data_IF_376324750984
#
_entry.id   IF_376324750984
#
_cell.length_a   1.000
_cell.length_b   1.000
_cell.length_c   1.000
_cell.angle_alpha   90.00
_cell.angle_beta   90.00
_cell.angle_gamma   90.00
#
_symmetry.space_group_name_H-M   'P 1'
#
loop_
_entity.id
_entity.type
_entity.pdbx_description
1 polymer ?
#
# COMPACT_ATOMS: atom_id res chain seq x y z
N UNK A 1 50.69 -29.42 -6.01
CA UNK A 1 49.55 -29.31 -6.27
C UNK A 1 48.57 -29.28 -4.59
N UNK A 2 48.04 -28.69 -4.14
CA UNK A 2 46.80 -28.85 -2.87
C UNK A 2 46.89 -27.44 -2.58
N UNK A 3 46.75 -26.16 -3.27
CA UNK A 3 46.48 -24.97 -2.37
C UNK A 3 44.92 -24.83 -2.46
N UNK A 4 44.25 -25.68 -3.04
CA UNK A 4 42.45 -24.60 -2.97
C UNK A 4 41.79 -25.31 -1.71
N UNK A 5 42.22 -26.56 -1.01
CA UNK A 5 41.99 -27.38 0.02
C UNK A 5 41.86 -25.60 1.40
N UNK A 6 42.69 -25.09 1.67
CA UNK A 6 42.96 -24.51 2.23
C UNK A 6 42.29 -23.33 2.24
N UNK A 7 41.97 -22.63 1.28
CA UNK A 7 40.99 -21.30 0.83
C UNK A 7 39.86 -21.61 0.93
N UNK A 8 39.16 -23.21 0.82
CA UNK A 8 37.94 -23.29 0.97
C UNK A 8 37.53 -23.29 2.58
N UNK A 9 38.68 -23.99 3.27
CA UNK A 9 38.26 -23.77 4.59
C UNK A 9 38.26 -22.40 5.46
N UNK A 10 39.15 -21.52 5.02
CA UNK A 10 39.62 -20.33 5.33
C UNK A 10 38.09 -19.23 4.93
N UNK A 11 37.64 -19.40 3.96
CA UNK A 11 36.56 -18.54 3.89
C UNK A 11 35.22 -19.01 4.63
N UNK A 12 34.95 -19.97 4.69
CA UNK A 12 34.14 -20.75 5.78
C UNK A 12 34.71 -20.22 7.45
N UNK A 13 35.68 -20.36 7.42
CA UNK A 13 35.83 -20.03 8.91
C UNK A 13 35.89 -18.44 9.34
N UNK A 14 35.45 -17.61 7.88
CA UNK A 14 35.59 -16.26 8.07
C UNK A 14 34.11 -15.60 8.44
N UNK A 15 33.48 -16.65 7.13
CA UNK A 15 31.57 -16.42 7.09
C UNK A 15 30.97 -16.68 8.48
N UNK A 16 31.28 -18.05 9.35
CA UNK A 16 31.07 -18.34 10.46
C UNK A 16 31.32 -17.08 11.70
N UNK A 17 32.55 -16.56 11.39
CA UNK A 17 32.78 -15.30 12.73
C UNK A 17 32.01 -13.98 12.90
N UNK A 18 31.71 -13.16 11.28
CA UNK A 18 30.96 -12.60 10.74
C UNK A 18 29.35 -12.87 11.46
N UNK A 19 28.74 -13.99 10.99
CA UNK A 19 27.16 -14.67 11.35
C UNK A 19 26.97 -14.06 12.84
N UNK A 20 27.89 -14.72 13.54
CA UNK A 20 27.97 -14.60 15.31
C UNK A 20 27.85 -13.15 15.96
N UNK A 21 28.58 -12.13 15.38
CA UNK A 21 28.58 -10.75 15.75
C UNK A 21 27.15 -9.93 15.51
N UNK A 22 26.02 -10.33 14.30
CA UNK A 22 24.97 -9.86 14.25
C UNK A 22 23.89 -10.40 14.81
N UNK A 23 23.97 -11.33 15.74
CA UNK A 23 22.78 -11.82 16.16
C UNK A 23 22.72 -11.53 18.10
N UNK A 24 22.67 -9.75 18.08
CA UNK A 24 22.97 -9.53 19.78
C UNK A 24 21.71 -8.09 19.99
N UNK A 25 20.67 -8.66 19.70
CA UNK A 25 19.95 -8.10 20.59
C UNK A 25 18.48 -7.49 20.09
N UNK A 26 17.67 -8.76 20.25
CA UNK A 26 15.91 -8.32 20.45
C UNK A 26 15.61 -7.66 21.76
N UNK A 27 15.68 -6.27 21.81
CA UNK A 27 15.12 -5.72 22.98
C UNK A 27 13.83 -5.96 22.76
N UNK A 28 13.48 -6.58 23.97
CA UNK A 28 11.62 -7.09 23.85
C UNK A 28 11.50 -5.76 25.04
N UNK A 29 10.56 -4.74 24.57
CA UNK A 29 10.22 -4.15 25.69
C UNK A 29 9.13 -4.26 26.18
N UNK A 30 8.85 -4.66 27.21
CA UNK A 30 7.53 -5.31 28.05
C UNK A 30 6.77 -3.98 28.43
N UNK A 31 6.38 -2.34 27.87
CA UNK A 31 5.47 -2.21 28.84
C UNK A 31 4.73 -1.45 27.25
N UNK A 32 3.65 -2.40 26.64
CA UNK A 32 2.21 -1.92 26.29
C UNK A 32 1.23 -2.77 27.44
N UNK A 33 1.10 -1.56 27.81
CA UNK A 33 -0.82 -1.61 28.80
C UNK A 33 -1.33 -2.29 27.83
N UNK A 34 -2.43 -3.58 28.13
CA UNK A 34 -3.37 -3.96 26.83
C UNK A 34 -4.27 -3.40 27.16
N UNK A 35 -4.11 -2.18 26.02
CA UNK A 35 -5.01 -1.76 25.25
C UNK A 35 -5.85 -2.18 24.31
N UNK A 36 -6.72 -2.62 25.10
CA UNK A 36 -8.25 -4.08 24.33
C UNK A 36 -8.33 -3.49 22.64
N UNK A 37 -7.57 -4.38 22.30
CA UNK A 37 -7.86 -4.32 20.83
C UNK A 37 -9.53 -4.75 20.32
N UNK A 38 -10.53 -3.89 20.33
CA UNK A 38 -11.53 -4.23 19.65
C UNK A 38 -11.04 -4.99 18.16
N UNK A 39 -11.03 -5.61 18.19
CA UNK A 39 -10.87 -6.79 16.80
C UNK A 39 -12.05 -6.16 15.97
N UNK A 40 -12.45 -5.17 15.71
CA UNK A 40 -13.50 -4.51 14.61
C UNK A 40 -12.96 -5.43 13.89
N UNK A 41 -13.94 -6.86 13.44
CA UNK A 41 -13.87 -7.66 12.27
C UNK A 41 -14.61 -6.87 11.17
N UNK A 42 -14.06 -6.17 10.15
CA UNK A 42 -14.34 -5.70 8.95
C UNK A 42 -15.40 -6.38 8.48
N UNK A 43 -16.85 -6.47 8.99
CA UNK A 43 -17.87 -6.93 9.00
C UNK A 43 -17.85 -6.02 7.23
N UNK A 44 -17.91 -6.46 6.33
CA UNK A 44 -18.95 -5.89 5.11
C UNK A 44 -19.86 -4.97 5.15
N UNK A 45 -19.60 -3.55 5.95
CA UNK A 45 -20.50 -2.28 6.21
C UNK A 45 -21.54 -2.41 5.04
N UNK A 46 -22.49 -3.03 4.71
CA UNK A 46 -23.81 -3.21 4.10
C UNK A 46 -23.72 -1.55 3.87
N UNK A 47 -22.88 -1.20 2.30
CA UNK A 47 -23.66 -0.15 1.69
C UNK A 47 -25.07 -0.05 1.67
N UNK A 48 -25.58 -0.11 2.35
CA UNK A 48 -27.24 0.61 2.11
C UNK A 48 -27.80 1.53 3.19
N UNK A 49 -26.76 2.62 3.75
CA UNK A 49 -27.31 4.07 4.67
C UNK A 49 -26.27 4.78 3.34
N UNK A 50 -27.26 5.41 3.36
CA UNK A 50 -27.29 7.05 2.25
C UNK A 50 -26.71 7.90 3.41
N UNK A 51 -25.18 8.13 3.63
CA UNK A 51 -24.73 9.42 3.61
C UNK A 51 -24.08 10.13 2.39
N UNK A 52 -24.71 10.89 2.72
CA UNK A 52 -25.04 12.27 1.56
C UNK A 52 -23.96 13.13 1.88
N UNK A 53 -22.49 12.96 1.31
CA UNK A 53 -22.04 13.71 1.78
C UNK A 53 -22.27 15.49 0.99
N UNK A 54 -21.69 16.19 1.66
CA UNK A 54 -21.95 17.69 1.22
C UNK A 54 -20.50 18.25 0.80
N UNK A 55 -19.94 18.90 -0.18
CA UNK A 55 -18.88 19.22 -1.03
C UNK A 55 -19.31 20.75 -1.73
N UNK A 56 -18.50 21.54 -0.85
CA UNK A 56 -18.80 23.03 -1.41
C UNK A 56 -17.40 23.11 -2.64
N UNK A 57 -18.22 23.33 -4.15
CA UNK A 57 -16.85 23.72 -5.11
C UNK A 57 -15.73 24.58 -5.06
N UNK A 58 -16.32 25.89 -3.77
CA UNK A 58 -15.74 27.26 -3.73
C UNK A 58 -14.32 26.73 -3.06
N UNK A 59 -14.29 26.07 -2.50
CA UNK A 59 -12.87 25.29 -1.75
C UNK A 59 -11.96 24.62 -3.11
N UNK A 60 -12.31 24.60 -3.91
CA UNK A 60 -11.03 23.89 -5.08
C UNK A 60 -11.28 24.95 -5.81
N UNK A 61 -9.61 25.07 -5.72
CA UNK A 61 -8.92 26.41 -6.82
C UNK A 61 -8.00 26.06 -7.61
N UNK A 62 -9.01 25.98 -8.85
CA UNK A 62 -8.42 25.32 -10.04
C UNK A 62 -8.19 26.87 -10.75
N UNK A 63 -6.88 26.46 -11.35
CA UNK A 63 -6.43 27.45 -12.34
C UNK A 63 -7.03 27.43 -13.49
N UNK A 64 -7.92 28.16 -14.11
CA UNK A 64 -8.28 27.81 -15.59
C UNK A 64 -9.94 28.36 -15.62
N UNK A 65 -10.99 27.75 -16.56
CA UNK A 65 -12.33 27.52 -16.72
C UNK A 65 -12.58 25.96 -16.45
N UNK A 66 -11.98 25.21 -16.09
CA UNK A 66 -12.45 24.36 -15.94
C UNK A 66 -13.30 23.55 -14.46
N UNK A 67 -14.41 23.74 -13.83
CA UNK A 67 -14.82 23.24 -12.52
C UNK A 67 -14.69 21.92 -12.50
N UNK A 68 -14.01 21.23 -10.72
CA UNK A 68 -14.12 20.11 -10.81
C UNK A 68 -16.07 19.84 -10.37
N UNK A 69 -16.26 18.75 -11.13
CA UNK A 69 -17.75 18.31 -10.76
C UNK A 69 -18.05 17.71 -9.35
N UNK A 70 -18.31 18.06 -8.39
CA UNK A 70 -17.84 17.24 -7.04
C UNK A 70 -18.96 16.64 -6.64
N UNK A 71 -20.31 16.94 -7.61
CA UNK A 71 -21.77 15.56 -7.52
C UNK A 71 -21.55 14.73 -7.06
N UNK A 72 -20.25 13.93 -8.13
CA UNK A 72 -19.80 12.35 -8.00
C UNK A 72 -19.91 12.14 -6.75
N UNK A 73 -19.04 12.98 -5.81
CA UNK A 73 -18.61 12.06 -4.78
C UNK A 73 -19.51 12.24 -3.42
N UNK A 74 -20.78 12.77 -3.64
CA UNK A 74 -21.92 12.51 -2.88
C UNK A 74 -22.44 11.04 -2.52
N UNK A 75 -22.36 10.34 -3.59
CA UNK A 75 -23.65 9.08 -3.38
C UNK A 75 -21.81 7.98 -3.65
N UNK A 76 -20.56 8.48 -3.02
CA UNK A 76 -19.63 7.67 -3.66
C UNK A 76 -19.14 7.66 -4.02
N UNK A 77 -19.36 8.00 -5.56
CA UNK A 77 -18.19 7.94 -6.62
C UNK A 77 -17.00 8.35 -5.78
N UNK A 78 -16.00 7.43 -6.10
CA UNK A 78 -14.65 8.08 -5.56
C UNK A 78 -13.30 8.53 -6.46
N UNK A 79 -13.98 8.60 -7.76
CA UNK A 79 -13.05 9.54 -8.96
C UNK A 79 -13.81 10.43 -10.23
N UNK A 80 -12.71 10.52 -10.85
CA UNK A 80 -13.45 11.42 -11.77
C UNK A 80 -12.92 10.24 -13.23
N UNK A 81 -13.93 10.67 -14.33
CA UNK A 81 -12.83 10.02 -15.35
C UNK A 81 -12.07 10.83 -15.79
N UNK A 82 -10.57 10.01 -16.44
CA UNK A 82 -9.41 10.15 -16.67
C UNK A 82 -8.15 9.39 -16.48
N UNK A 83 -7.25 9.82 -16.84
CA UNK A 83 -5.84 9.20 -17.13
C UNK A 83 -5.54 8.82 -15.71
N UNK A 84 -5.32 7.34 -15.52
CA UNK A 84 -4.94 6.89 -13.67
C UNK A 84 -3.80 6.04 -14.69
N UNK A 85 -2.55 5.84 -14.05
CA UNK A 85 -1.33 4.63 -13.65
C UNK A 85 -2.21 4.10 -12.47
N UNK A 86 -2.47 2.82 -13.10
CA UNK A 86 -2.89 1.76 -12.23
C UNK A 86 -2.06 0.25 -12.25
N UNK A 87 -2.49 -0.26 -11.22
CA UNK A 87 -2.02 -1.72 -11.51
C UNK A 87 -2.68 -2.65 -12.14
N UNK A 88 -2.52 -3.23 -13.09
CA UNK A 88 -3.83 -4.33 -14.08
C UNK A 88 -3.80 -5.94 -13.16
N UNK A 89 -4.49 -6.20 -12.55
CA UNK A 89 -4.77 -7.86 -12.21
C UNK A 89 -5.75 -8.74 -12.34
N UNK A 90 -5.42 -9.50 -12.71
CA UNK A 90 -6.24 -10.54 -13.88
C UNK A 90 -6.10 -11.62 -12.89
N UNK A 91 -7.60 -11.90 -13.03
CA UNK A 91 -7.49 -13.37 -11.70
C UNK A 91 -6.62 -13.29 -10.67
N UNK A 92 -6.67 -12.67 -9.67
CA UNK A 92 -5.71 -11.76 -8.90
C UNK A 92 -4.34 -11.75 -9.35
N UNK A 93 -3.73 -12.03 -10.25
CA UNK A 93 -2.76 -12.00 -10.06
C UNK A 93 -2.12 -10.73 -11.29
N UNK A 94 -0.76 -9.49 -10.71
CA UNK A 94 -0.19 -8.71 -11.29
C UNK A 94 -0.21 -8.89 -12.87
N UNK A 95 -0.22 -8.20 -13.80
CA UNK A 95 0.14 -8.39 -15.30
C UNK A 95 0.72 -7.60 -15.91
N UNK A 96 0.57 -5.92 -15.32
CA UNK A 96 0.71 -4.92 -15.63
C UNK A 96 0.84 -3.48 -14.81
N UNK A 97 1.53 -2.14 -14.49
CA UNK A 97 1.60 -0.98 -14.40
C UNK A 97 1.67 -0.38 -15.39
N UNK A 98 0.11 0.36 -15.73
CA UNK A 98 0.03 0.81 -16.61
C UNK A 98 -0.74 2.31 -16.51
N UNK A 99 -0.84 3.54 -17.70
CA UNK A 99 -1.43 4.44 -17.80
C UNK A 99 -3.05 3.64 -18.62
N UNK A 100 -4.15 3.88 -17.70
CA UNK A 100 -5.24 3.33 -18.19
C UNK A 100 -6.27 4.91 -18.35
N UNK A 101 -7.60 4.95 -19.54
CA UNK A 101 -8.16 6.23 -19.47
C UNK A 101 -9.67 5.49 -19.09
N UNK A 102 -10.15 5.89 -18.31
CA UNK A 102 -11.42 5.58 -17.74
C UNK A 102 -12.56 6.85 -18.33
N UNK A 103 -13.39 6.41 -19.12
CA UNK A 103 -14.31 6.97 -19.84
C UNK A 103 -15.61 7.44 -18.85
N UNK A 104 -16.28 8.38 -18.84
CA UNK A 104 -18.15 8.29 -18.48
C UNK A 104 -18.60 7.56 -19.92
N UNK A 105 -19.93 6.37 -19.20
CA UNK A 105 -20.43 5.96 -20.34
C UNK A 105 -21.72 7.30 -20.48
N UNK A 106 -21.93 6.95 -21.99
CA UNK A 106 -22.90 7.68 -22.67
C UNK A 106 -24.28 7.10 -21.99
#
# INVERSE_FOLDING_TARGET
MSTKKYILTSIHLCCFSTFALFASTITYADDVTPVSEEEKLATPESENESSVAEFDASLLRQEGQNQIDVSRFVYGSNVLPGKYRIDVLVNQNMVSNQEVVFKENE
#
